data_IF_968462229669
#
_entry.id   IF_968462229669
#
_cell.length_a   1.000
_cell.length_b   1.000
_cell.length_c   1.000
_cell.angle_alpha   90.00
_cell.angle_beta   90.00
_cell.angle_gamma   90.00
#
_symmetry.space_group_name_H-M   'P 1'
#
loop_
_entity.id
_entity.type
_entity.pdbx_description
1 polymer ?
#
# COMPACT_ATOMS: atom_id res chain seq x y z
N UNK A 1 -2.05 -1.95 8.44
CA UNK A 1 -1.55 -3.31 7.06
C UNK A 1 -2.64 -3.63 6.74
N UNK A 2 -3.61 -4.16 6.67
CA UNK A 2 -4.16 -4.56 5.60
C UNK A 2 -5.15 -3.78 5.48
N UNK A 3 -5.76 -2.65 5.92
CA UNK A 3 -6.68 -1.45 5.63
C UNK A 3 -5.95 -0.87 4.53
N UNK A 4 -4.51 -0.67 5.16
CA UNK A 4 -4.02 0.26 4.00
C UNK A 4 -3.74 -0.73 2.86
N UNK A 5 -3.83 -1.90 2.16
CA UNK A 5 -3.91 -2.58 1.19
C UNK A 5 -4.90 -2.18 0.50
N UNK A 6 -6.48 -2.87 1.39
CA UNK A 6 -7.90 -2.28 1.03
C UNK A 6 -7.72 -1.21 0.33
N UNK A 7 -7.22 0.11 0.98
CA UNK A 7 -7.39 1.24 0.58
C UNK A 7 -6.11 1.67 -0.54
N UNK A 8 -5.28 0.69 -0.95
CA UNK A 8 -4.71 1.10 -2.24
C UNK A 8 -5.34 0.21 -3.58
N UNK A 9 -5.99 -0.73 -2.97
CA UNK A 9 -7.37 -0.83 -4.22
C UNK A 9 -8.35 -0.32 -4.23
N UNK A 10 -8.74 0.40 -3.18
CA UNK A 10 -9.67 1.40 -3.81
C UNK A 10 -9.35 2.86 -4.60
N UNK A 11 -8.20 2.96 -4.53
CA UNK A 11 -7.45 4.00 -4.83
C UNK A 11 -6.84 3.65 -6.15
N UNK A 12 -6.51 2.43 -6.40
CA UNK A 12 -6.49 2.23 -7.84
C UNK A 12 -7.92 1.98 -8.70
N UNK A 13 -8.87 1.96 -7.63
CA UNK A 13 -10.37 1.41 -8.73
C UNK A 13 -10.68 3.09 -9.64
N UNK A 14 -10.79 3.90 -8.67
CA UNK A 14 -10.55 5.78 -8.71
C UNK A 14 -9.89 6.05 -9.70
N UNK A 15 -8.28 5.35 -9.72
CA UNK A 15 -7.40 5.84 -10.95
C UNK A 15 -7.90 4.67 -12.09
N UNK A 16 -8.27 3.76 -11.80
CA UNK A 16 -8.60 3.12 -13.03
C UNK A 16 -9.96 3.50 -13.71
N UNK A 17 -11.20 3.92 -13.04
CA UNK A 17 -12.37 3.91 -13.21
C UNK A 17 -13.14 5.21 -13.01
N UNK A 18 -12.18 5.90 -12.21
CA UNK A 18 -12.97 7.51 -11.60
C UNK A 18 -12.68 8.61 -12.49
N UNK A 19 -13.36 9.85 -12.08
CA UNK A 19 -13.76 11.16 -12.90
C UNK A 19 -12.10 11.43 -12.98
N UNK A 20 -11.53 11.92 -14.03
CA UNK A 20 -10.05 12.30 -14.07
C UNK A 20 -10.01 13.57 -13.29
N UNK A 21 -10.75 14.58 -12.99
CA UNK A 21 -10.84 15.52 -11.84
C UNK A 21 -10.51 15.26 -10.40
N UNK A 22 -10.65 13.80 -9.96
CA UNK A 22 -10.38 13.59 -8.73
C UNK A 22 -9.29 12.43 -8.57
N UNK A 23 -8.67 12.19 -9.58
CA UNK A 23 -6.83 11.33 -9.94
C UNK A 23 -6.40 11.73 -9.15
N UNK A 24 -5.97 13.42 -8.78
CA UNK A 24 -4.89 13.75 -7.60
C UNK A 24 -4.85 13.03 -6.65
N UNK A 25 -6.09 12.77 -5.95
CA UNK A 25 -6.83 12.67 -4.72
C UNK A 25 -6.52 10.71 -4.67
N UNK A 26 -7.29 10.58 -5.39
CA UNK A 26 -6.31 8.68 -5.63
C UNK A 26 -5.03 8.71 -5.36
N UNK A 27 -4.19 9.75 -6.40
CA UNK A 27 -2.70 9.66 -6.03
C UNK A 27 -2.12 9.65 -4.53
N UNK A 28 -2.89 11.01 -3.99
CA UNK A 28 -2.75 11.16 -2.33
C UNK A 28 -2.83 9.91 -1.47
N UNK A 29 -4.29 9.70 -1.70
CA UNK A 29 -5.03 8.15 -0.89
C UNK A 29 -3.49 7.36 -1.20
N UNK A 30 -3.37 6.90 -2.07
CA UNK A 30 -2.27 5.87 -2.30
C UNK A 30 -1.09 5.85 -1.70
N UNK A 31 -0.63 7.17 -2.01
CA UNK A 31 1.05 7.71 -0.57
C UNK A 31 0.72 7.59 0.60
N UNK A 32 -0.31 7.95 1.02
CA UNK A 32 -0.63 7.45 2.56
C UNK A 32 -1.03 6.17 2.63
N UNK A 33 -1.64 5.23 2.12
CA UNK A 33 -1.75 4.15 2.05
C UNK A 33 -0.34 3.67 2.32
N UNK A 34 -0.05 3.64 1.29
CA UNK A 34 1.92 3.12 1.46
C UNK A 34 2.51 3.78 2.90
N UNK A 35 2.21 4.98 3.04
CA UNK A 35 3.36 5.13 3.75
C UNK A 35 2.78 4.29 5.37
N UNK A 36 0.87 4.15 5.35
CA UNK A 36 0.48 3.37 6.38
C UNK A 36 1.21 2.00 6.40
N UNK A 37 0.98 1.45 5.85
CA UNK A 37 1.56 0.34 5.38
C UNK A 37 3.27 -0.61 5.87
N UNK A 38 3.79 0.39 5.38
CA UNK A 38 5.02 0.87 6.21
C UNK A 38 5.61 0.87 7.67
N UNK A 39 4.24 2.13 8.02
CA UNK A 39 4.43 2.25 9.47
C UNK A 39 4.23 1.29 10.76
N UNK A 40 2.74 0.49 9.55
CA UNK A 40 2.59 -0.78 10.45
C UNK A 40 3.33 -2.02 10.32
N UNK A 41 3.68 -1.51 9.28
CA UNK A 41 4.97 -2.86 9.17
C UNK A 41 6.40 -2.93 10.02
N UNK A 42 7.07 -1.81 10.39
CA UNK A 42 7.48 -1.47 11.15
C UNK A 42 7.61 -1.91 12.68
N UNK A 43 6.08 -1.65 13.02
CA UNK A 43 5.67 -1.69 14.54
C UNK A 43 5.27 -2.92 14.43
N UNK A 44 5.22 -4.25 13.61
CA UNK A 44 5.14 -5.43 13.85
C UNK A 44 6.25 -6.17 13.89
N UNK A 45 7.53 -5.68 12.78
CA UNK A 45 8.43 -6.20 13.09
C UNK A 45 9.26 -5.96 14.45
N UNK A 46 9.00 -4.97 14.59
CA UNK A 46 9.89 -4.15 16.58
C UNK A 46 9.21 -5.24 17.23
N UNK A 47 7.40 -5.27 17.29
CA UNK A 47 7.03 -6.16 18.42
C UNK A 47 7.22 -7.68 18.60
N UNK A 48 6.97 -7.97 17.12
CA UNK A 48 7.71 -9.18 16.90
C UNK A 48 9.70 -10.27 17.48
N UNK A 49 9.93 -9.15 16.84
CA UNK A 49 11.27 -9.44 17.85
C UNK A 49 10.88 -9.64 20.01
N UNK A 50 9.98 -9.20 19.95
CA UNK A 50 10.10 -9.48 21.75
C UNK A 50 9.16 -10.18 21.86
N UNK A 51 8.73 -11.39 21.08
CA UNK A 51 7.28 -11.96 21.38
C UNK A 51 8.35 -13.46 22.13
N UNK A 52 7.49 -14.25 22.75
CA UNK A 52 8.02 -15.45 23.68
C UNK A 52 7.71 -16.92 22.52
N UNK A 53 6.39 -16.56 21.99
CA UNK A 53 6.02 -17.12 21.07
C UNK A 53 6.60 -17.36 19.60
N UNK A 54 7.70 -17.41 19.13
CA UNK A 54 8.53 -17.65 18.09
C UNK A 54 7.96 -18.26 16.90
N UNK A 55 6.83 -19.54 17.08
CA UNK A 55 5.77 -19.67 16.01
C UNK A 55 5.15 -18.57 15.58
N UNK A 56 4.16 -17.63 16.03
CA UNK A 56 3.12 -16.13 16.01
C UNK A 56 3.87 -15.29 15.64
N UNK A 57 5.48 -14.97 16.28
CA UNK A 57 6.05 -13.94 15.70
C UNK A 57 6.47 -13.92 14.29
N UNK A 58 6.76 -15.72 13.54
CA UNK A 58 6.99 -15.73 12.47
C UNK A 58 5.80 -15.91 11.39
N UNK A 59 5.22 -15.75 12.02
CA UNK A 59 3.45 -15.79 11.15
C UNK A 59 3.28 -14.36 11.04
N UNK A 60 3.10 -13.26 11.73
CA UNK A 60 3.04 -12.02 11.84
C UNK A 60 3.94 -11.28 10.71
N UNK A 61 5.56 -11.85 11.15
CA UNK A 61 6.75 -11.57 9.87
C UNK A 61 6.33 -11.59 8.52
N UNK A 62 5.88 -13.03 8.42
CA UNK A 62 5.41 -13.55 7.01
C UNK A 62 4.24 -13.02 6.44
N UNK A 63 2.86 -12.55 7.07
CA UNK A 63 1.67 -11.82 7.08
C UNK A 63 1.75 -10.49 6.66
N UNK A 64 2.66 -9.56 7.14
CA UNK A 64 3.29 -8.49 7.09
C UNK A 64 4.16 -8.41 5.64
N UNK A 65 5.13 -9.33 5.71
CA UNK A 65 5.73 -9.18 4.10
C UNK A 65 4.80 -9.70 3.01
N UNK A 66 3.85 -10.24 2.84
CA UNK A 66 2.81 -10.66 2.04
C UNK A 66 1.69 -9.61 1.55
N UNK A 67 1.67 -8.48 2.84
CA UNK A 67 0.83 -7.02 2.58
C UNK A 67 1.81 -5.92 1.79
N UNK A 68 3.31 -5.79 2.38
CA UNK A 68 4.43 -4.95 1.75
C UNK A 68 3.97 -5.52 0.45
N UNK A 69 4.21 -6.68 -0.35
CA UNK A 69 4.72 -6.78 -0.96
C UNK A 69 3.20 -6.84 -2.26
N UNK A 70 2.08 -7.19 -1.73
CA UNK A 70 0.66 -6.72 -2.54
C UNK A 70 0.36 -5.13 -2.46
N UNK A 71 1.10 -4.20 -1.26
CA UNK A 71 1.21 -3.07 -1.29
C UNK A 71 2.06 -2.65 -2.37
N UNK A 72 2.96 -2.83 -3.01
CA UNK A 72 3.69 -2.18 -3.76
C UNK A 72 3.82 -2.33 -5.39
N UNK A 73 3.39 -3.88 -5.10
CA UNK A 73 2.16 -4.44 -6.90
C UNK A 73 1.92 -2.96 -6.79
N UNK A 74 0.40 -2.85 -6.52
CA UNK A 74 -0.19 -1.92 -5.87
C UNK A 74 -0.30 -0.35 -6.19
N UNK A 75 0.96 0.07 -5.32
CA UNK A 75 1.45 1.32 -5.61
C UNK A 75 2.15 1.40 -7.13
N UNK A 76 2.77 0.58 -7.80
CA UNK A 76 3.24 0.59 -9.40
C UNK A 76 2.19 0.45 -9.76
N UNK A 77 1.20 -0.30 -10.02
CA UNK A 77 -0.16 -0.17 -11.09
C UNK A 77 -0.63 1.21 -11.07
N UNK A 78 -0.69 2.08 -9.60
CA UNK A 78 -1.23 2.60 -9.51
C UNK A 78 -0.61 3.89 -10.28
N UNK A 79 0.60 4.39 -10.24
CA UNK A 79 1.63 5.38 -10.54
C UNK A 79 2.04 5.27 -11.72
N UNK A 80 1.91 3.81 -12.43
CA UNK A 80 1.80 3.56 -13.74
C UNK A 80 0.42 4.49 -14.65
N UNK A 81 -0.91 3.78 -13.72
CA UNK A 81 -2.13 4.31 -14.46
C UNK A 81 -2.27 6.26 -14.23
N UNK A 82 -2.05 6.63 -12.94
CA UNK A 82 -1.85 8.16 -12.62
C UNK A 82 -1.11 9.13 -13.76
N UNK A 83 -0.09 8.54 -14.11
CA UNK A 83 0.82 9.20 -15.31
C UNK A 83 0.20 8.59 -16.98
N UNK A 84 -0.32 7.53 -17.79
CA UNK A 84 -1.24 7.50 -18.34
C UNK A 84 -2.74 8.43 -18.86
N UNK A 85 -3.36 8.22 -17.85
CA UNK A 85 -4.61 9.01 -17.40
C UNK A 85 -4.30 10.46 -17.24
N UNK A 86 -3.46 10.71 -16.44
CA UNK A 86 -3.09 12.53 -15.74
C UNK A 86 -2.73 13.20 -16.83
N UNK A 87 -1.88 12.51 -17.80
CA UNK A 87 -1.23 13.50 -18.72
C UNK A 87 -0.01 14.11 -18.39
N UNK A 88 0.93 13.26 -17.67
CA UNK A 88 2.49 13.88 -17.11
C UNK A 88 3.02 12.91 -16.93
N UNK A 89 4.55 12.84 -17.17
CA UNK A 89 5.41 12.10 -17.29
C UNK A 89 6.11 12.29 -16.34
N UNK A 90 6.66 10.98 -15.14
CA UNK A 90 7.26 10.46 -14.45
C UNK A 90 8.73 11.45 -14.57
N UNK A 91 9.45 11.83 -13.37
CA UNK A 91 10.55 13.12 -13.33
C UNK A 91 11.86 11.79 -13.60
#
# INVERSE_FOLDING_TARGET
>A
AKKSVELLELAQNVVLNGNLNAISDAGSAAALAGAALTGAALNVRINAAGLKDQRTASELIEEIGKLENQGADLQDQIRSQLFQRGGFSPE
#
